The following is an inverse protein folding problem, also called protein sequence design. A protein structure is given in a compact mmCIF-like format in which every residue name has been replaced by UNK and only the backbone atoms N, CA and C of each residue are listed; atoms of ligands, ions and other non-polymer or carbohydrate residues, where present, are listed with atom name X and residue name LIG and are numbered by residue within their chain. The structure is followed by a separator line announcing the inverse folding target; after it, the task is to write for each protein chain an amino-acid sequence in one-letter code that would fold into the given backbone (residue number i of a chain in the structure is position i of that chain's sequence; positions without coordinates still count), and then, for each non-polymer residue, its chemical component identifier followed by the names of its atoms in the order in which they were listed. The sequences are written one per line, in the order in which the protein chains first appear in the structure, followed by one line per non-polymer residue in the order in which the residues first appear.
data_IF_396294415005
#
_entry.id   IF_396294415005
#
_cell.length_a   1.000
_cell.length_b   1.000
_cell.length_c   1.000
_cell.angle_alpha   90.00
_cell.angle_beta   90.00
_cell.angle_gamma   90.00
#
_symmetry.space_group_name_H-M   'P 1'
#
loop_
_entity.id
_entity.type
_entity.pdbx_description
1 polymer ?
#
# COMPACT_ATOMS: atom_id res chain seq x y z
N UNK A 1 -21.22 -27.29 -5.92
CA UNK A 1 -21.21 -26.05 -4.66
C UNK A 1 -21.29 -24.48 -4.63
N UNK A 2 -21.82 -24.18 -4.26
CA UNK A 2 -22.33 -22.44 -4.33
C UNK A 2 -21.41 -22.16 -3.60
N UNK A 3 -20.84 -21.11 -4.76
CA UNK A 3 -19.67 -20.26 -4.35
C UNK A 3 -20.08 -18.83 -3.38
N UNK A 4 -20.15 -18.86 -2.07
CA UNK A 4 -20.34 -17.64 -1.31
C UNK A 4 -19.21 -16.37 -2.20
N UNK A 5 -19.62 -15.40 -2.12
CA UNK A 5 -19.18 -14.41 -2.33
C UNK A 5 -19.21 -13.25 -1.43
N UNK A 6 -17.69 -12.90 -1.19
CA UNK A 6 -18.08 -11.73 -0.27
C UNK A 6 -18.66 -10.37 -0.84
N UNK A 7 -19.58 -9.53 -0.19
CA UNK A 7 -19.86 -8.95 -0.50
C UNK A 7 -19.80 -7.12 -0.26
N UNK A 8 -19.24 -6.51 -1.13
CA UNK A 8 -18.61 -5.52 -1.18
C UNK A 8 -19.34 -4.01 -1.89
N UNK A 9 -19.84 -3.32 -0.75
CA UNK A 9 -20.52 -1.69 -1.62
C UNK A 9 -19.67 -1.34 -2.42
N UNK A 10 -20.74 -0.66 -3.51
CA UNK A 10 -20.19 -0.16 -4.98
C UNK A 10 -19.96 1.56 -3.97
N UNK A 11 -18.82 1.93 -3.73
CA UNK A 11 -18.44 3.10 -3.82
C UNK A 11 -18.02 4.27 -4.65
N UNK A 12 -17.87 4.00 -5.78
CA UNK A 12 -17.38 4.61 -6.83
C UNK A 12 -16.23 5.79 -6.94
N UNK A 13 -15.63 5.64 -5.80
CA UNK A 13 -14.45 7.21 -5.10
C UNK A 13 -13.60 7.53 -6.04
N UNK A 14 -13.07 6.47 -6.91
CA UNK A 14 -12.20 6.50 -7.81
C UNK A 14 -12.64 6.93 -8.83
N UNK A 15 -12.11 8.35 -9.17
CA UNK A 15 -11.95 8.77 -10.58
C UNK A 15 -10.19 9.02 -11.15
N UNK A 16 -9.96 9.03 -12.39
CA UNK A 16 -8.92 9.00 -13.28
C UNK A 16 -7.81 10.34 -12.81
N UNK A 17 -8.56 11.28 -12.55
CA UNK A 17 -7.96 12.52 -12.27
C UNK A 17 -7.16 13.16 -11.05
N UNK A 18 -7.80 12.05 -10.14
CA UNK A 18 -7.02 12.45 -8.92
C UNK A 18 -5.74 11.62 -8.46
N UNK A 19 -5.71 12.37 -7.39
CA UNK A 19 -4.24 11.75 -6.63
C UNK A 19 -4.61 10.54 -5.76
N UNK A 20 -3.37 9.41 -4.96
CA UNK A 20 -4.37 8.74 -4.82
C UNK A 20 -2.74 8.01 -3.82
N UNK A 21 -3.10 7.99 -1.91
CA UNK A 21 -1.48 7.50 -1.11
C UNK A 21 -1.97 6.16 -1.10
N UNK A 22 -1.17 5.24 -0.66
CA UNK A 22 -0.93 3.52 -0.15
C UNK A 22 0.18 3.60 0.58
N UNK A 23 -0.42 3.25 1.90
CA UNK A 23 0.60 2.59 2.91
C UNK A 23 0.32 1.26 3.78
N UNK A 24 0.99 0.51 4.10
CA UNK A 24 1.57 -0.14 4.57
C UNK A 24 2.25 -1.91 4.30
N UNK A 25 1.29 -2.84 4.14
CA UNK A 25 2.29 -4.35 4.01
C UNK A 25 2.53 -4.23 2.58
N UNK A 26 3.57 -5.52 2.00
CA UNK A 26 3.64 -5.96 0.34
C UNK A 26 2.16 -6.07 0.14
N UNK A 27 0.93 -6.35 0.19
CA UNK A 27 -0.29 -6.16 -0.46
C UNK A 27 -0.60 -4.91 -0.67
N UNK A 28 -0.10 -3.76 0.10
CA UNK A 28 -0.21 -2.76 -0.17
C UNK A 28 0.53 -2.29 -1.64
N UNK A 29 2.03 -2.59 -1.95
CA UNK A 29 2.53 -2.72 -2.45
C UNK A 29 1.99 -2.94 -4.43
N UNK A 30 1.30 -4.42 -4.41
CA UNK A 30 0.52 -5.67 -5.01
C UNK A 30 -0.73 -3.77 -5.82
N UNK A 31 -1.68 -3.55 -4.51
CA UNK A 31 -2.78 -2.51 -5.17
C UNK A 31 -1.83 -1.16 -5.63
N UNK A 32 -1.10 -0.55 -5.27
CA UNK A 32 -0.32 0.35 -5.62
C UNK A 32 0.32 0.38 -7.06
N UNK A 33 1.09 -0.75 -7.43
CA UNK A 33 1.60 -0.78 -8.80
C UNK A 33 0.31 -0.87 -9.69
N UNK A 34 -1.04 -1.52 -9.32
CA UNK A 34 -1.98 -2.00 -10.30
C UNK A 34 -2.61 -0.32 -10.29
N UNK A 35 -2.92 0.32 -9.44
CA UNK A 35 -2.95 1.61 -9.75
C UNK A 35 -2.19 2.35 -10.70
N UNK A 36 -0.72 2.23 -10.52
CA UNK A 36 0.26 2.90 -11.46
C UNK A 36 0.11 2.33 -12.48
N UNK A 37 0.17 1.27 -13.38
CA UNK A 37 -0.15 0.41 -14.54
C UNK A 37 -1.18 0.85 -15.67
N UNK A 38 -2.37 1.29 -14.46
CA UNK A 38 -3.25 1.41 -15.00
C UNK A 38 -3.38 3.37 -15.22
N UNK A 39 -2.44 3.82 -15.23
CA UNK A 39 -1.94 5.25 -15.09
C UNK A 39 -2.16 6.04 -14.50
N UNK A 40 -2.81 6.24 -13.28
CA UNK A 40 -3.15 6.71 -12.07
C UNK A 40 -1.83 7.37 -11.26
N UNK A 41 -2.21 8.57 -10.80
CA UNK A 41 -1.04 9.58 -10.27
C UNK A 41 -1.09 8.94 -8.91
N UNK A 42 -0.03 8.19 -8.33
CA UNK A 42 -0.04 7.66 -6.88
C UNK A 42 1.09 7.85 -6.09
N UNK A 43 1.34 7.84 -4.64
CA UNK A 43 2.16 7.94 -3.81
C UNK A 43 2.12 6.81 -3.20
N UNK A 44 3.24 5.98 -2.97
CA UNK A 44 3.05 4.74 -1.83
C UNK A 44 4.45 4.38 -1.38
N UNK A 45 3.89 4.04 0.23
CA UNK A 45 5.31 3.37 1.23
C UNK A 45 6.52 4.06 0.97
N UNK A 46 6.44 5.28 1.03
CA UNK A 46 8.17 6.25 1.22
C UNK A 46 9.10 5.80 1.98
N UNK A 47 8.51 5.18 3.40
CA UNK A 47 9.70 4.09 4.22
C UNK A 47 9.99 2.47 3.84
N UNK A 48 9.18 2.27 2.73
CA UNK A 48 9.17 0.90 2.47
C UNK A 48 8.34 0.09 2.95
N UNK A 49 7.83 -0.99 2.81
CA UNK A 49 6.79 -1.80 3.60
C UNK A 49 6.90 -1.76 5.48
N UNK A 50 5.68 -1.12 5.97
CA UNK A 50 5.67 -1.35 6.83
C UNK A 50 4.43 -1.98 7.44
N UNK A 51 4.27 -3.17 8.27
CA UNK A 51 3.22 -3.81 8.58
C UNK A 51 2.48 -3.47 9.59
N UNK A 52 2.80 -2.70 11.06
CA UNK A 52 1.98 -2.68 11.95
C UNK A 52 1.26 -1.48 12.12
N UNK A 53 0.60 -1.43 12.62
CA UNK A 53 -0.59 -0.15 12.51
C UNK A 53 0.33 1.29 13.61
N UNK A 54 0.65 1.29 14.11
CA UNK A 54 1.27 1.77 14.88
C UNK A 54 2.19 2.76 14.35
N UNK A 55 3.08 1.96 13.78
CA UNK A 55 4.57 2.33 13.60
C UNK A 55 4.03 3.20 11.64
N UNK A 56 3.07 2.96 11.45
CA UNK A 56 2.18 3.32 10.04
C UNK A 56 1.36 4.69 10.78
N UNK A 57 0.97 4.61 12.00
CA UNK A 57 0.59 6.39 12.68
C UNK A 57 1.32 6.88 12.35
N UNK A 58 2.31 6.14 12.88
CA UNK A 58 3.60 7.38 13.17
C UNK A 58 4.25 8.33 12.45
N UNK A 59 4.44 7.63 11.54
CA UNK A 59 5.34 8.10 9.58
C UNK A 59 4.19 9.29 9.55
N UNK A 60 3.31 9.55 9.97
CA UNK A 60 2.16 10.71 9.44
C UNK A 60 2.30 11.71 11.18
N UNK A 61 2.28 11.01 12.00
CA UNK A 61 1.85 11.99 13.12
C UNK A 61 3.02 11.97 13.96
N UNK A 62 4.30 11.60 14.02
CA UNK A 62 5.89 11.63 14.77
C UNK A 62 6.13 13.31 14.44
N UNK A 63 6.98 13.94 14.76
CA UNK A 63 7.88 15.19 14.89
C UNK A 63 8.96 14.31 14.17
N UNK A 64 9.90 15.50 13.24
CA UNK A 64 11.06 14.68 12.60
C UNK A 64 12.34 14.74 13.44
N UNK A 65 11.77 14.88 14.78
CA UNK A 65 13.09 14.61 15.48
C UNK A 65 12.70 12.90 16.10
N UNK A 66 11.51 12.62 15.98
CA UNK A 66 11.53 11.05 15.78
C UNK A 66 11.91 10.32 15.03
N UNK A 67 11.69 10.55 14.15
CA UNK A 67 12.63 10.58 12.95
C UNK A 67 14.12 10.46 12.23
N UNK A 68 14.56 11.19 13.30
CA UNK A 68 15.93 11.19 13.20
C UNK A 68 16.48 10.51 14.28
N UNK A 69 15.92 10.63 15.19
CA UNK A 69 16.13 9.95 16.08
C UNK A 69 15.94 8.04 16.59
N UNK A 70 15.05 7.78 15.52
CA UNK A 70 15.17 6.77 14.85
C UNK A 70 16.05 5.95 14.50
N UNK A 71 17.36 6.69 13.72
CA UNK A 71 18.63 5.92 13.17
C UNK A 71 19.70 6.01 13.82
N UNK A 72 20.40 4.61 13.13
CA UNK A 72 21.10 3.64 14.04
C UNK A 72 22.39 2.94 12.94
N UNK A 73 23.87 2.99 13.00
CA UNK A 73 24.46 2.28 12.47
C UNK A 73 25.00 0.94 12.46
N UNK A 74 24.63 -0.22 11.52
CA UNK A 74 25.03 -1.32 11.68
C UNK A 74 25.43 -1.91 10.45
N UNK A 75 26.82 -2.17 11.36
CA UNK A 75 27.83 -2.78 9.95
C UNK A 75 28.45 -2.00 8.89
N UNK A 76 28.36 -1.21 9.49
CA UNK A 76 28.71 0.25 8.17
C UNK A 76 27.79 0.75 7.28
N UNK A 77 25.97 0.39 7.81
CA UNK A 77 25.10 0.64 7.22
C UNK A 77 24.60 1.43 7.98
N UNK A 78 24.35 2.88 8.01
CA UNK A 78 23.07 3.77 8.31
C UNK A 78 21.32 3.01 8.15
N UNK A 79 20.52 2.54 9.03
CA UNK A 79 19.03 2.28 8.71
C UNK A 79 18.37 3.11 9.81
N UNK A 80 16.98 2.73 10.16
CA UNK A 80 16.39 3.67 10.78
C UNK A 80 15.08 2.68 11.44
N UNK A 81 14.82 2.93 12.58
CA UNK A 81 14.00 1.25 13.41
C UNK A 81 12.41 1.74 12.74
N UNK A 82 12.21 3.13 12.09
CA UNK A 82 10.68 3.61 11.52
C UNK A 82 10.55 3.23 10.50
N UNK A 83 11.86 2.70 9.32
CA UNK A 83 11.61 2.55 7.98
C UNK A 83 12.15 1.15 7.78
N UNK A 84 11.78 0.43 6.39
CA UNK A 84 12.07 -0.79 5.54
C UNK A 84 13.59 -1.01 5.70
N UNK A 85 14.41 -1.98 5.45
CA UNK A 85 16.01 -2.15 5.61
C UNK A 85 16.11 -1.49 4.33
N UNK A 86 15.20 -1.55 3.04
CA UNK A 86 15.71 -1.21 2.02
C UNK A 86 15.57 0.60 1.76
N UNK A 87 15.40 0.98 2.95
CA UNK A 87 15.79 2.61 3.28
C UNK A 87 17.22 2.72 4.46
N UNK A 88 18.10 3.18 3.52
CA UNK A 88 19.13 2.59 4.06
C UNK A 88 20.60 4.00 3.01
N UNK A 89 21.00 4.33 4.04
CA UNK A 89 22.57 5.00 3.83
C UNK A 89 23.88 4.27 3.83
N UNK A 90 24.74 4.96 3.70
CA UNK A 90 26.34 4.63 4.24
C UNK A 90 26.66 5.67 5.24
N UNK A 91 25.72 6.89 5.84
CA UNK A 91 26.15 7.98 6.81
C UNK A 91 24.78 8.51 7.42
N UNK A 92 24.70 8.21 8.89
CA UNK A 92 23.68 8.53 9.58
C UNK A 92 23.01 9.74 9.73
N UNK A 93 23.68 11.01 8.84
CA UNK A 93 23.34 12.18 8.63
C UNK A 93 22.63 11.93 7.52
N UNK A 94 22.78 11.53 6.60
CA UNK A 94 22.39 11.43 5.50
C UNK A 94 21.46 11.08 4.99
N UNK A 95 21.07 9.63 6.05
CA UNK A 95 19.89 9.29 6.18
C UNK A 95 19.03 9.82 7.15
N UNK A 96 19.00 10.60 8.22
CA UNK A 96 18.12 11.51 8.95
C UNK A 96 17.54 12.70 8.20
N UNK A 97 18.52 13.40 7.11
CA UNK A 97 17.97 14.51 6.19
C UNK A 97 16.96 13.41 5.11
N UNK A 98 17.46 12.40 4.64
CA UNK A 98 16.33 11.81 3.72
C UNK A 98 15.17 11.44 4.11
N UNK A 99 15.34 10.89 5.21
CA UNK A 99 14.18 10.27 6.21
C UNK A 99 12.84 11.75 6.45
N UNK A 100 13.43 12.48 6.51
CA UNK A 100 12.70 13.74 6.28
C UNK A 100 11.86 14.51 5.68
N UNK A 101 12.80 14.34 4.48
CA UNK A 101 12.60 14.65 2.92
C UNK A 101 11.64 13.83 2.52
N UNK A 102 11.44 12.64 2.59
CA UNK A 102 10.48 11.72 2.49
C UNK A 102 9.03 11.53 2.98
N UNK A 103 8.91 12.25 4.62
CA UNK A 103 8.21 12.29 4.85
C UNK A 103 6.97 13.38 4.78
N UNK A 104 7.94 14.56 4.15
CA UNK A 104 7.46 16.20 3.66
C UNK A 104 6.67 15.72 2.28
N UNK A 105 7.42 15.15 1.46
CA UNK A 105 7.31 14.61 -0.08
C UNK A 105 5.68 13.61 -0.26
N UNK A 106 5.99 12.60 1.50
CA UNK A 106 4.70 11.96 1.02
C UNK A 106 3.65 12.82 1.79
N UNK A 107 3.34 13.64 2.97
CA UNK A 107 2.89 14.40 3.33
C UNK A 107 2.12 15.56 2.54
N UNK A 108 2.82 16.27 1.66
CA UNK A 108 2.57 17.37 0.38
C UNK A 108 1.40 16.16 -0.67
N UNK A 109 2.39 14.94 -0.78
CA UNK A 109 1.00 13.94 -2.04
C UNK A 109 -0.17 13.96 -0.81
N UNK A 110 -0.21 13.92 -0.08
CA UNK A 110 -1.04 13.20 0.88
C UNK A 110 -1.89 14.80 0.93
N UNK A 111 -1.76 15.44 1.03
CA UNK A 111 -2.60 16.79 0.93
C UNK A 111 -3.41 17.30 -0.29
N UNK A 112 -3.20 16.50 -1.44
CA UNK A 112 -3.55 16.60 -2.52
C UNK A 112 -4.42 15.23 -3.06
N UNK A 113 -4.39 14.29 -1.70
CA UNK A 113 -4.82 12.91 -2.35
C UNK A 113 -6.34 12.79 -2.16
N UNK A 114 -7.20 12.36 -2.78
CA UNK A 114 -8.51 11.67 -2.94
C UNK A 114 -8.69 10.41 -1.60
N UNK A 115 -7.92 9.86 -1.80
CA UNK A 115 -8.23 8.71 -0.80
C UNK A 115 -6.40 7.80 -0.55
N UNK A 116 -6.31 7.88 0.81
CA UNK A 116 -5.39 7.23 1.32
C UNK A 116 -5.65 5.91 1.73
N UNK A 117 -4.98 4.57 0.94
CA UNK A 117 -5.53 3.32 1.28
C UNK A 117 -4.48 2.86 2.08
N UNK A 118 -4.65 2.24 3.28
CA UNK A 118 -4.02 1.81 4.39
C UNK A 118 -4.01 -0.20 4.38
N UNK A 119 -3.11 -0.58 4.13
CA UNK A 119 -2.93 -1.91 4.75
C UNK A 119 -2.44 -2.40 5.38
N UNK A 120 -3.11 -2.91 7.11
CA UNK A 120 -2.34 -3.68 8.37
C UNK A 120 -1.76 -5.29 7.71
N UNK A 121 -0.35 -4.86 7.93
CA UNK A 121 -0.11 -6.36 8.08
C UNK A 121 0.10 -7.40 9.28
N UNK A 122 0.16 -7.14 10.41
CA UNK A 122 0.25 -7.58 11.45
C UNK A 122 -0.02 -6.73 12.64
N UNK A 123 -0.60 -7.07 13.65
CA UNK A 123 -0.71 -6.70 15.04
C UNK A 123 0.74 -7.13 16.18
N UNK A 124 1.47 -7.87 15.45
CA UNK A 124 2.34 -8.13 16.37
C UNK A 124 3.15 -7.32 16.50
N UNK A 125 3.70 -6.77 17.52
CA UNK A 125 5.27 -5.40 17.25
C UNK A 125 6.13 -5.93 18.20
N UNK A 126 7.54 -5.28 17.38
CA UNK A 126 8.49 -5.59 18.64
C UNK A 126 9.04 -4.17 19.07
N UNK A 127 9.11 -3.79 20.58
CA UNK A 127 8.64 -2.46 21.28
C UNK A 127 10.67 -3.03 21.73
N UNK A 128 11.44 -1.68 21.37
CA UNK A 128 12.52 -1.96 21.85
C UNK A 128 12.83 -1.68 23.08
N UNK A 129 13.34 -2.60 24.46
CA UNK A 129 13.87 -2.73 25.43
C UNK A 129 14.30 -1.61 26.39
N UNK A 130 15.23 -0.75 25.38
CA UNK A 130 15.98 0.65 26.06
C UNK A 130 14.55 1.66 26.07
N UNK A 131 14.13 1.74 24.36
CA UNK A 131 13.02 2.98 24.93
C UNK A 131 11.41 2.90 24.91
N UNK A 132 11.08 1.64 24.86
CA UNK A 132 9.70 1.38 24.58
C UNK A 132 8.93 1.29 23.36
N UNK A 133 9.99 1.98 22.61
CA UNK A 133 9.55 2.20 21.22
C UNK A 133 9.24 0.81 20.19
N UNK A 134 7.81 1.20 19.73
CA UNK A 134 7.66 0.22 18.56
C UNK A 134 8.13 0.28 17.45
N UNK A 135 9.19 -0.39 16.83
CA UNK A 135 9.81 -0.48 15.57
C UNK A 135 9.11 -1.14 14.50
N UNK A 136 9.23 -0.14 13.89
CA UNK A 136 8.79 -1.13 12.13
C UNK A 136 9.49 -1.98 11.85
N UNK A 137 11.03 -2.41 11.63
CA UNK A 137 11.60 -3.18 11.67
C UNK A 137 13.12 -3.41 12.86
N UNK A 138 13.44 -4.56 13.08
CA UNK A 138 14.35 -4.81 13.95
C UNK A 138 15.77 -4.97 13.15
N UNK A 139 15.77 -5.12 12.09
CA UNK A 139 17.16 -4.79 10.95
C UNK A 139 17.96 -5.79 11.38
N UNK A 140 17.46 -7.20 11.80
CA UNK A 140 18.25 -8.48 12.31
C UNK A 140 18.84 -8.01 13.61
N UNK A 141 18.34 -7.31 14.27
CA UNK A 141 19.49 -6.88 15.70
C UNK A 141 18.63 -8.01 16.35
N UNK A 142 19.45 -8.55 17.42
CA UNK A 142 19.14 -9.83 18.44
C UNK A 142 18.25 -9.69 18.91
N UNK A 143 17.29 -10.33 19.00
CA UNK A 143 15.40 -10.09 19.62
C UNK A 143 16.18 -10.19 21.22
N UNK A 144 17.07 -10.27 21.84
CA UNK A 144 16.98 -10.24 23.54
C UNK A 144 16.80 -8.75 23.30
N UNK A 145 16.66 -8.04 22.37
CA UNK A 145 16.73 -6.17 22.69
C UNK A 145 15.83 -5.46 22.67
N UNK A 146 14.33 -6.70 22.23
CA UNK A 146 13.15 -6.14 21.99
C UNK A 146 12.36 -7.03 22.62
N UNK A 147 11.12 -6.65 23.21
CA UNK A 147 9.64 -6.70 23.55
C UNK A 147 8.96 -7.42 22.40
N UNK A 148 8.17 -8.75 21.70
CA UNK A 148 7.71 -9.06 21.33
C UNK A 148 6.43 -9.08 21.96
N UNK A 149 5.35 -8.15 21.73
CA UNK A 149 3.88 -8.21 22.26
C UNK A 149 2.88 -8.34 20.78
N UNK A 150 1.71 -8.73 21.27
CA UNK A 150 -0.02 -8.31 20.24
C UNK A 150 -0.36 -6.90 20.79
N UNK A 151 -0.28 -6.05 19.72
CA UNK A 151 -1.06 -4.79 20.20
C UNK A 151 -2.68 -5.21 20.56
N UNK A 152 -3.18 -4.13 21.42
CA UNK A 152 -4.43 -4.58 21.22
C UNK A 152 -5.43 -3.40 20.32
N UNK A 153 -6.75 -4.03 20.55
CA UNK A 153 -7.54 -3.28 19.44
C UNK A 153 -7.29 -1.77 19.98
N UNK A 154 -7.47 -1.58 21.41
CA UNK A 154 -7.59 -0.18 21.68
C UNK A 154 -6.34 0.71 21.06
N UNK A 155 -5.01 0.09 21.46
CA UNK A 155 -4.03 0.90 21.23
C UNK A 155 -4.05 1.46 19.47
N UNK A 156 -4.80 0.37 18.84
CA UNK A 156 -4.40 0.77 17.25
C UNK A 156 -5.84 1.86 16.91
N UNK A 157 -6.91 1.58 17.82
CA UNK A 157 -8.22 2.40 17.35
C UNK A 157 -7.55 4.20 18.34
N UNK A 158 -7.15 3.70 19.44
CA UNK A 158 -6.68 5.60 19.84
C UNK A 158 -5.78 6.15 18.59
N UNK A 159 -4.63 5.51 18.45
CA UNK A 159 -3.49 6.23 18.16
C UNK A 159 -4.07 6.35 16.26
N UNK A 160 -4.77 5.98 15.42
CA UNK A 160 -5.81 5.85 14.41
C UNK A 160 -6.78 7.01 14.98
N UNK A 161 -7.46 7.14 16.04
CA UNK A 161 -7.95 8.07 15.67
C UNK A 161 -7.53 9.44 15.94
N UNK A 162 -6.66 9.71 16.71
CA UNK A 162 -5.68 10.92 16.70
C UNK A 162 -4.75 11.38 15.46
N UNK A 163 -4.85 10.17 14.76
CA UNK A 163 -4.36 10.82 13.29
C UNK A 163 -5.30 10.82 12.08
N UNK A 164 -6.57 10.29 12.20
CA UNK A 164 -7.75 10.70 11.16
C UNK A 164 -8.04 12.04 12.07
N UNK A 165 -8.51 12.50 12.93
CA UNK A 165 -9.00 13.72 13.88
C UNK A 165 -8.16 14.98 12.71
N UNK A 166 -7.00 14.84 13.03
CA UNK A 166 -5.51 15.36 12.39
C UNK A 166 -5.57 15.61 11.10
N UNK A 167 -5.67 14.52 10.14
CA UNK A 167 -5.87 14.79 9.52
C UNK A 167 -7.36 15.29 7.98
N UNK A 168 -8.75 15.02 9.24
CA UNK A 168 -10.15 15.25 8.84
C UNK A 168 -9.55 17.09 9.38
N UNK A 169 -9.15 17.62 9.98
CA UNK A 169 -8.77 19.13 9.94
C UNK A 169 -8.08 19.87 8.74
N UNK A 170 -7.55 19.22 8.27
CA UNK A 170 -6.46 19.07 7.53
C UNK A 170 -7.16 19.36 5.67
N UNK A 171 -7.98 17.95 5.21
CA UNK A 171 -8.41 17.48 4.24
C UNK A 171 -9.46 17.09 4.50
N UNK A 172 -10.71 16.84 3.49
CA UNK A 172 -11.67 15.91 3.04
C UNK A 172 -11.42 14.56 2.75
N UNK A 173 -9.84 13.97 3.17
CA UNK A 173 -9.36 12.94 2.64
C UNK A 173 -9.87 11.94 3.41
N UNK A 174 -10.46 10.98 2.41
CA UNK A 174 -10.69 9.69 2.69
C UNK A 174 -9.93 8.73 3.23
N UNK A 175 -10.39 7.56 4.20
CA UNK A 175 -9.29 6.47 4.12
C UNK A 175 -10.29 5.28 4.27
N UNK A 176 -9.09 4.14 3.37
CA UNK A 176 -9.77 3.26 3.17
C UNK A 176 -8.57 1.87 3.81
N UNK A 177 -9.48 1.64 4.51
CA UNK A 177 -8.37 0.07 4.84
C UNK A 177 -8.28 -1.33 4.91
N UNK A 178 -7.81 -1.73 4.73
CA UNK A 178 -7.60 -3.13 4.10
C UNK A 178 -6.59 -4.32 5.29
N UNK A 179 -7.27 -5.23 5.60
CA UNK A 179 -6.36 -6.24 6.27
C UNK A 179 -5.47 -7.15 5.54
N UNK A 180 -4.32 -7.13 5.52
CA UNK A 180 -3.50 -8.05 4.60
C UNK A 180 -3.55 -9.37 4.18
N UNK A 181 -3.68 -10.11 2.95
CA UNK A 181 -4.38 -11.51 3.19
C UNK A 181 -3.22 -12.23 3.19
N UNK A 182 -2.23 -11.68 3.20
CA UNK A 182 -1.04 -12.43 3.54
C UNK A 182 -0.52 -13.01 4.64
N UNK A 183 -0.53 -14.37 5.05
CA UNK A 183 -0.23 -15.21 6.22
C UNK A 183 0.73 -14.99 7.16
N UNK A 184 1.06 -14.38 7.78
CA UNK A 184 2.27 -13.96 8.87
C UNK A 184 2.73 -15.20 9.76
N UNK A 185 3.19 -16.24 9.32
CA UNK A 185 3.51 -17.93 9.85
C UNK A 185 4.72 -18.07 10.62
N UNK A 186 5.65 -17.26 11.09
CA UNK A 186 6.89 -17.00 11.74
C UNK A 186 6.75 -17.17 12.74
N UNK A 187 5.30 -16.92 13.78
CA UNK A 187 5.10 -16.81 15.01
C UNK A 187 3.98 -18.14 15.24
N UNK A 188 3.53 -18.38 14.17
CA UNK A 188 2.59 -19.68 14.43
C UNK A 188 1.10 -18.91 13.66
N UNK A 189 0.81 -20.17 12.62
CA UNK A 189 -0.35 -19.95 12.75
C UNK A 189 -2.20 -19.53 13.54
N UNK A 190 -2.16 -19.85 14.91
CA UNK A 190 -2.64 -19.17 15.88
C UNK A 190 -2.71 -18.02 16.27
N UNK A 191 -1.29 -17.18 16.10
CA UNK A 191 -0.77 -15.99 16.34
C UNK A 191 -0.89 -15.19 15.20
N UNK A 192 -0.99 -15.60 13.87
CA UNK A 192 -1.58 -14.55 12.74
C UNK A 192 -2.67 -15.02 13.01
N UNK A 193 -3.87 -15.42 13.06
CA UNK A 193 -5.00 -15.65 13.57
C UNK A 193 -5.50 -14.30 14.79
N UNK A 194 -5.32 -14.42 15.60
CA UNK A 194 -5.05 -13.58 16.63
C UNK A 194 -4.74 -12.39 15.85
N UNK A 195 -3.54 -12.14 15.11
CA UNK A 195 -2.99 -10.82 14.87
C UNK A 195 -4.10 -10.51 13.63
N UNK A 196 -4.57 -10.92 13.07
CA UNK A 196 -5.94 -10.40 12.11
C UNK A 196 -7.14 -10.37 12.56
N UNK A 197 -7.33 -10.83 14.03
CA UNK A 197 -8.86 -10.73 14.44
C UNK A 197 -8.49 -9.38 15.27
N UNK A 198 -7.21 -8.67 15.57
CA UNK A 198 -7.39 -7.62 16.57
C UNK A 198 -7.42 -6.54 15.14
N UNK A 199 -6.53 -6.92 13.84
CA UNK A 199 -6.45 -5.62 13.06
C UNK A 199 -7.68 -5.74 12.50
N UNK A 200 -8.59 -6.70 12.10
CA UNK A 200 -9.90 -6.40 11.90
C UNK A 200 -11.22 -5.89 12.26
N UNK A 201 -11.13 -6.09 14.21
CA UNK A 201 -11.55 -5.28 14.95
C UNK A 201 -11.50 -3.71 15.21
N UNK A 202 -10.22 -3.98 14.85
CA UNK A 202 -9.32 -2.34 15.08
C UNK A 202 -10.25 -1.47 13.76
N UNK A 203 -9.78 -2.26 12.66
CA UNK A 203 -9.98 -1.30 11.59
C UNK A 203 -11.86 -1.23 11.58
N UNK A 204 -12.75 -2.06 11.74
CA UNK A 204 -13.84 -2.38 11.80
C UNK A 204 -14.32 -1.02 12.55
N UNK A 205 -13.96 -0.72 14.26
CA UNK A 205 -14.29 0.22 15.23
C UNK A 205 -13.81 1.60 14.51
N UNK A 206 -13.13 1.62 13.50
CA UNK A 206 -12.49 3.23 12.97
C UNK A 206 -13.65 3.32 12.20
N UNK A 207 -13.67 2.22 11.29
CA UNK A 207 -14.92 2.47 9.81
C UNK A 207 -16.50 3.12 10.73
N UNK A 208 -16.87 2.18 12.09
CA UNK A 208 -18.12 2.83 12.05
C UNK A 208 -17.94 3.84 13.38
N UNK A 209 -16.88 4.44 13.68
CA UNK A 209 -16.75 5.53 14.23
C UNK A 209 -16.58 6.77 13.15
N UNK A 210 -16.24 6.61 12.01
CA UNK A 210 -15.71 7.88 11.24
C UNK A 210 -16.33 7.62 10.03
N UNK A 211 -16.87 8.78 9.55
CA UNK A 211 -17.91 8.69 8.07
C UNK A 211 -16.98 8.95 6.81
N UNK A 212 -15.62 9.10 6.77
CA UNK A 212 -14.69 9.40 5.99
C UNK A 212 -13.59 7.88 5.92
N UNK A 213 -14.48 6.85 6.84
CA UNK A 213 -13.28 5.39 6.68
C UNK A 213 -14.13 4.66 6.20
N UNK A 214 -13.61 4.21 5.69
CA UNK A 214 -13.98 2.72 4.68
C UNK A 214 -13.35 1.26 5.10
N UNK A 215 -13.51 0.11 4.32
CA UNK A 215 -12.97 -1.14 4.45
C UNK A 215 -12.84 -1.62 3.45
N UNK A 216 -12.05 -2.39 2.36
CA UNK A 216 -11.68 -3.32 1.58
C UNK A 216 -11.44 -4.41 2.06
N UNK A 217 -12.48 -5.70 1.64
CA UNK A 217 -12.24 -6.79 2.33
C UNK A 217 -11.19 -7.66 1.45
N UNK A 218 -9.61 -7.23 0.96
CA UNK A 218 -8.88 -8.18 0.69
C UNK A 218 -8.48 -9.47 1.28
N UNK A 219 -8.69 -9.42 2.50
CA UNK A 219 -8.33 -11.06 3.68
C UNK A 219 -9.46 -11.43 3.64
N UNK A 220 -10.72 -11.38 3.84
CA UNK A 220 -11.61 -12.42 2.88
C UNK A 220 -11.54 -12.69 1.65
N UNK A 221 -11.66 -11.78 0.68
CA UNK A 221 -11.58 -12.56 -0.44
C UNK A 221 -10.48 -13.70 -0.78
N UNK A 222 -9.51 -12.98 -0.15
CA UNK A 222 -8.58 -14.25 -0.25
C UNK A 222 -8.60 -15.50 0.65
N UNK A 223 -9.64 -15.38 1.96
CA UNK A 223 -9.51 -16.82 2.89
C UNK A 223 -10.69 -17.12 2.75
N UNK A 224 -11.52 -16.75 2.49
CA UNK A 224 -13.17 -17.03 2.18
C UNK A 224 -13.60 -17.42 0.95
N UNK A 225 -13.10 -16.30 0.02
CA UNK A 225 -13.71 -16.69 -1.52
C UNK A 225 -12.56 -17.39 -2.34
N UNK A 226 -11.74 -17.21 -2.57
CA UNK A 226 -10.24 -17.90 -2.88
C UNK A 226 -9.64 -18.71 -1.84
N UNK A 227 -10.25 -19.96 -1.42
CA UNK A 227 -10.17 -20.32 -0.89
C UNK A 227 -9.11 -21.71 -0.89
N UNK A 228 -8.63 -22.11 -2.44
CA UNK A 228 -7.69 -22.98 -2.57
C UNK A 228 -6.47 -22.41 -2.75
N UNK A 229 -5.48 -23.54 -2.36
CA UNK A 229 -4.24 -23.22 -2.52
C UNK A 229 -3.61 -22.51 -4.00
N UNK A 230 -4.41 -23.20 -4.97
CA UNK A 230 -3.97 -22.47 -6.47
C UNK A 230 -3.94 -21.01 -6.52
N UNK A 231 -4.36 -20.64 -4.99
CA UNK A 231 -4.55 -18.89 -5.53
C UNK A 231 -2.92 -18.20 -4.71
N UNK A 232 -2.31 -19.13 -3.60
CA UNK A 232 -0.62 -18.90 -3.28
C UNK A 232 0.09 -19.11 -4.08
N UNK A 233 1.58 -18.23 -3.57
CA UNK A 233 2.89 -18.89 -4.28
C UNK A 233 2.93 -20.10 -4.18
N UNK A 234 3.94 -20.79 -4.42
CA UNK A 234 4.83 -21.56 -3.89
C UNK A 234 5.39 -21.94 -2.10
N UNK A 235 5.12 -20.91 -1.85
CA UNK A 235 5.27 -21.03 -0.11
C UNK A 235 3.78 -20.73 0.70
N UNK A 236 2.96 -21.29 0.06
CA UNK A 236 1.49 -21.33 0.48
C UNK A 236 1.32 -20.07 1.53
N UNK A 237 1.40 -19.29 1.35
CA UNK A 237 1.64 -17.94 2.35
C UNK A 237 1.00 -16.26 1.79
N UNK A 238 1.99 -16.49 0.25
CA UNK A 238 1.71 -14.87 -0.28
C UNK A 238 0.47 -15.38 -1.62
N UNK A 239 -0.40 -14.56 -2.05
CA UNK A 239 -0.83 -14.24 -2.81
C UNK A 239 -0.37 -14.61 -4.15
N UNK A 240 -0.49 -15.29 -5.31
CA UNK A 240 0.07 -15.63 -6.27
C UNK A 240 -0.93 -14.28 -7.21
N UNK A 241 0.23 -14.14 -8.49
CA UNK A 241 -0.55 -13.27 -9.64
C UNK A 241 -2.28 -13.65 -9.90
N UNK A 242 -2.63 -14.37 -9.77
CA UNK A 242 -3.91 -14.77 -9.90
C UNK A 242 -4.71 -14.36 -9.15
N UNK A 243 -4.49 -14.51 -7.45
CA UNK A 243 -5.00 -14.07 -6.57
C UNK A 243 -5.17 -12.66 -6.63
N UNK A 244 -4.23 -11.76 -6.77
CA UNK A 244 -3.73 -10.25 -6.88
C UNK A 244 -5.09 -9.59 -8.13
N UNK A 245 -4.97 -10.49 -9.20
CA UNK A 245 -5.71 -9.87 -10.22
C UNK A 245 -7.12 -9.83 -9.71
N UNK A 246 -7.06 -11.27 -9.22
CA UNK A 246 -9.07 -11.23 -8.83
C UNK A 246 -9.33 -10.45 -7.82
N UNK A 247 -8.32 -10.22 -6.39
CA UNK A 247 -8.67 -9.11 -5.71
C UNK A 247 -8.85 -7.61 -6.56
N UNK A 248 -7.59 -7.13 -7.47
CA UNK A 248 -8.20 -6.17 -8.22
C UNK A 248 -8.98 -6.33 -9.22
N UNK A 249 -9.86 -6.88 -9.28
CA UNK A 249 -11.02 -6.55 -9.91
C UNK A 249 -12.09 -6.47 -9.44
N UNK A 250 -12.12 -6.92 -8.15
CA UNK A 250 -13.01 -6.46 -6.61
C UNK A 250 -12.64 -5.13 -6.41
N UNK A 251 -11.65 -4.49 -6.42
CA UNK A 251 -11.18 -3.26 -6.46
C UNK A 251 -11.96 -2.31 -7.06
N UNK A 252 -11.42 -2.53 -8.60
CA UNK A 252 -11.88 -1.56 -9.48
C UNK A 252 -13.61 -1.54 -9.34
N UNK A 253 -14.29 -2.78 -9.55
CA UNK A 253 -15.73 -3.14 -8.71
C UNK A 253 -16.63 -2.01 -7.55
N UNK A 254 -15.59 -1.78 -7.04
CA UNK A 254 -16.18 -1.07 -5.71
C UNK A 254 -15.75 0.07 -6.01
N UNK A 255 -14.55 0.61 -6.34
CA UNK A 255 -14.01 1.87 -6.09
C UNK A 255 -14.14 2.58 -7.85
N UNK A 256 -14.17 1.93 -8.70
CA UNK A 256 -14.00 2.97 -9.67
C UNK A 256 -15.59 3.40 -10.14
N UNK A 257 -15.77 4.36 -10.69
CA UNK A 257 -16.51 5.32 -11.90
C UNK A 257 -16.51 4.43 -13.02
N UNK A 258 -17.62 3.99 -13.69
CA UNK A 258 -17.52 3.66 -15.32
C UNK A 258 -16.84 4.17 -16.07
N UNK A 259 -16.83 5.84 -15.57
CA UNK A 259 -16.25 6.54 -16.79
C UNK A 259 -14.62 6.26 -16.68
N UNK A 260 -14.05 6.16 -14.94
CA UNK A 260 -12.66 5.52 -15.25
C UNK A 260 -12.36 4.53 -15.52
N UNK A 261 -13.61 3.17 -14.94
CA UNK A 261 -12.96 2.07 -15.99
C UNK A 261 -12.87 1.85 -17.60
N UNK A 262 -13.67 2.52 -17.95
CA UNK A 262 -13.69 3.07 -19.49
C UNK A 262 -12.22 3.43 -19.94
N UNK A 263 -11.60 4.42 -19.02
CA UNK A 263 -10.76 5.31 -19.29
C UNK A 263 -9.44 4.34 -18.79
N UNK A 264 -9.29 3.60 -17.61
CA UNK A 264 -8.49 2.34 -17.32
C UNK A 264 -8.22 1.42 -18.96
N UNK A 265 -9.69 0.89 -19.40
CA UNK A 265 -9.70 -0.24 -20.54
C UNK A 265 -9.33 0.59 -22.29
N UNK A 266 -9.59 1.92 -22.44
CA UNK A 266 -8.65 2.38 -23.50
C UNK A 266 -7.07 2.39 -23.14
N UNK A 267 -6.96 3.00 -21.86
CA UNK A 267 -5.00 2.92 -21.72
C UNK A 267 -4.87 1.37 -21.77
N UNK A 268 -5.53 0.43 -21.39
CA UNK A 268 -4.84 -1.09 -21.47
C UNK A 268 -4.42 -1.46 -22.55
N UNK A 269 -5.64 -0.99 -23.75
CA UNK A 269 -5.36 -1.19 -25.11
C UNK A 269 -3.97 -0.57 -25.74
N UNK A 270 -3.96 0.42 -25.31
CA UNK A 270 -2.67 1.37 -25.65
C UNK A 270 -1.18 0.49 -24.91
N UNK A 271 -1.57 0.01 -23.94
CA UNK A 271 -0.35 -0.30 -23.00
C UNK A 271 0.08 -1.50 -23.63
N UNK A 272 -1.17 -2.51 -23.96
CA UNK A 272 -0.60 -3.97 -25.31
C UNK A 272 0.12 -3.02 -26.48
N UNK A 273 0.03 -2.42 -27.13
CA UNK A 273 0.38 -2.12 -28.56
C UNK A 273 2.06 -1.71 -27.89
N UNK A 274 2.72 -0.82 -26.26
CA UNK A 274 3.68 -0.89 -26.23
C UNK A 274 4.68 -2.42 -25.92
N UNK A 275 3.68 -3.62 -25.00
CA UNK A 275 4.33 -4.79 -24.74
C UNK A 275 4.65 -5.46 -25.82
N UNK A 276 4.00 -5.39 -27.51
CA UNK A 276 4.24 -5.89 -28.68
C UNK A 276 5.76 -5.28 -28.76
N UNK A 277 6.25 -6.30 -29.20
CA UNK A 277 7.47 -6.69 -30.10
C UNK A 277 7.89 -6.73 -31.11
N UNK A 278 8.05 -6.30 -32.22
CA UNK A 278 7.97 -6.56 -33.77
C UNK A 278 9.38 -7.39 -33.81
N UNK A 279 9.05 -8.20 -34.69
CA UNK A 279 9.84 -9.59 -34.99
C UNK A 279 11.28 -8.64 -36.03
N UNK A 280 11.41 -8.00 -36.32
CA UNK A 280 11.59 -7.36 -38.05
C UNK A 280 11.23 -5.68 -37.73
N UNK A 281 12.05 -4.83 -36.50
CA UNK A 281 12.01 -3.61 -36.57
C UNK A 281 11.92 -2.68 -37.64
N UNK A 282 13.28 -2.96 -38.34
CA UNK A 282 13.67 -2.20 -39.23
C UNK A 282 12.46 -1.99 -40.54
N UNK A 283 11.40 -2.95 -40.38
CA UNK A 283 10.69 -3.18 -42.06
C UNK A 283 9.71 -1.76 -41.69
N UNK A 284 9.11 -1.47 -42.85
CA UNK A 284 8.13 -0.16 -43.08
C UNK A 284 7.08 -0.63 -41.85
N UNK A 285 6.69 -1.26 -41.84
CA UNK A 285 5.07 -1.70 -41.03
C UNK A 285 5.56 -1.36 -39.85
N UNK A 286 6.82 -2.09 -39.39
CA UNK A 286 6.88 -1.75 -38.29
C UNK A 286 7.25 -0.30 -37.48
N UNK A 287 8.24 0.71 -38.32
CA UNK A 287 8.13 1.88 -38.36
C UNK A 287 6.56 2.47 -38.04
N UNK A 288 5.53 1.92 -39.02
CA UNK A 288 4.16 2.49 -38.74
C UNK A 288 3.39 2.19 -37.97
N UNK A 289 3.56 1.06 -37.37
CA UNK A 289 3.22 0.80 -36.18
C UNK A 289 3.56 1.53 -35.06
N UNK A 290 4.70 1.60 -34.43
CA UNK A 290 5.23 2.70 -34.05
C UNK A 290 5.03 3.86 -34.19
N UNK A 291 4.48 4.19 -34.89
CA UNK A 291 4.05 5.81 -34.99
C UNK A 291 2.87 5.75 -34.96
N UNK A 292 2.10 4.74 -34.95
CA UNK A 292 0.60 4.95 -35.25
C UNK A 292 0.10 4.70 -33.46
N UNK A 293 1.36 4.13 -32.62
CA UNK A 293 1.13 3.46 -30.51
C UNK A 293 1.68 4.89 -30.24
N UNK A 294 2.31 5.58 -30.53
CA UNK A 294 2.47 6.55 -30.03
C UNK A 294 1.82 7.72 -30.74
N UNK A 295 1.51 7.97 -31.59
CA UNK A 295 -0.01 8.56 -31.84
C UNK A 295 -1.22 8.48 -30.97
N UNK A 296 -1.89 7.25 -30.31
CA UNK A 296 -2.46 7.18 -29.96
C UNK A 296 -2.22 7.38 -27.91
N UNK A 297 -0.99 7.36 -27.91
CA UNK A 297 -0.52 7.62 -26.25
C UNK A 297 -0.68 8.92 -26.45
N UNK A 298 0.06 9.77 -27.43
CA UNK A 298 -0.11 11.49 -27.67
C UNK A 298 -1.47 12.05 -27.55
N UNK A 299 -2.55 11.14 -28.06
CA UNK A 299 -4.23 11.46 -28.22
C UNK A 299 -4.70 11.65 -26.96
N UNK A 300 -4.55 10.35 -26.38
CA UNK A 300 -4.82 10.08 -24.99
C UNK A 300 -4.08 11.20 -23.71
N UNK A 301 -3.11 11.19 -23.83
CA UNK A 301 -2.04 12.19 -22.84
C UNK A 301 -3.44 13.67 -22.69
N UNK A 302 -3.27 14.08 -24.24
CA UNK A 302 -4.00 15.32 -24.60
C UNK A 302 -5.61 15.46 -23.91
N UNK A 303 -6.39 14.29 -24.06
CA UNK A 303 -7.18 13.91 -23.38
C UNK A 303 -7.27 13.58 -21.52
N UNK A 304 -6.52 13.25 -21.21
CA UNK A 304 -6.45 12.41 -20.27
C UNK A 304 -4.96 13.49 -19.18
N UNK A 305 -4.68 15.23 -19.04
CA UNK A 305 -3.82 15.55 -18.85
C UNK A 305 -3.08 15.43 -17.33
N UNK A 306 -3.92 14.74 -16.54
CA UNK A 306 -3.43 13.64 -14.90
C UNK A 306 -2.74 12.29 -15.48
N UNK A 307 -2.83 12.08 -16.71
CA UNK A 307 -2.24 10.48 -17.05
C UNK A 307 -0.98 10.62 -16.38
N UNK A 308 -0.28 10.17 -15.47
CA UNK A 308 1.36 9.66 -15.20
C UNK A 308 1.55 8.38 -15.30
N UNK A 309 2.65 8.79 -16.92
CA UNK A 309 3.16 7.42 -17.07
C UNK A 309 4.68 6.75 -16.11
N UNK A 310 3.51 6.35 -15.16
CA UNK A 310 4.61 5.52 -14.00
C UNK A 310 6.01 5.43 -14.73
N UNK A 311 6.91 5.95 -14.10
CA UNK A 311 8.19 5.70 -14.14
C UNK A 311 8.78 4.48 -14.56
N UNK A 312 9.60 4.14 -16.07
CA UNK A 312 10.08 3.02 -15.78
C UNK A 312 11.05 2.65 -14.88
#
# INVERSE_FOLDING_TARGET
MQKTSVKIPKVESVDYASHYSFLGSCFSEHLSAKMKENGFTVSANPFGVIFNPISLADLLLGDDEVLEDSVFERDGVALSWLANSTCFTYAEKTLKTQLVELRKEFLNSLSSSKILFVTFGTAWVYEKNSTHQIVANCHKVPNKNFTKRLLTVEEITEKWSQLIEKLNLESDLKLIFTVSPVRHVKDGLVENARSKAVLLNAVHKLNDKYSNVGYFPAYELMLDEMRDYAFYKKDGLHPNEIAVDEIWKRFKEAYFTEQTDSICKEYEKIRMLFAHRSLHPASEKAKEFELNREKKLEDFKLRFPSFNRGGR
#
